data_IF_669657565092
#
_entry.id   IF_669657565092
#
_cell.length_a   1.000
_cell.length_b   1.000
_cell.length_c   1.000
_cell.angle_alpha   90.00
_cell.angle_beta   90.00
_cell.angle_gamma   90.00
#
_symmetry.space_group_name_H-M   'P 1'
#
loop_
_entity.id
_entity.type
_entity.pdbx_description
1 polymer ?
#
# COMPACT_ATOMS: atom_id res chain seq x y z
N UNK A 1 3.89 22.33 -21.51
CA UNK A 1 3.43 20.65 -21.55
C UNK A 1 1.99 20.60 -20.75
N UNK A 2 1.13 20.05 -21.32
CA UNK A 2 -0.21 20.19 -21.16
C UNK A 2 -0.81 19.41 -20.12
N UNK A 3 -1.30 20.19 -19.05
CA UNK A 3 -1.60 19.78 -17.70
C UNK A 3 -2.70 18.37 -17.87
N UNK A 4 -3.04 17.35 -17.19
CA UNK A 4 -3.57 16.09 -17.69
C UNK A 4 -4.53 16.32 -16.39
N UNK A 5 -5.82 16.52 -17.34
CA UNK A 5 -6.83 16.87 -16.45
C UNK A 5 -8.24 16.04 -17.01
N UNK A 6 -9.15 15.73 -16.00
CA UNK A 6 -10.34 14.85 -16.33
C UNK A 6 -11.51 14.66 -15.06
N UNK A 7 -12.66 14.84 -15.37
CA UNK A 7 -13.83 14.56 -14.51
C UNK A 7 -13.36 12.76 -13.98
N UNK A 8 -14.07 13.06 -12.47
CA UNK A 8 -14.37 11.94 -12.10
C UNK A 8 -16.39 11.80 -11.59
N UNK A 9 -16.61 10.53 -11.62
CA UNK A 9 -17.96 10.40 -11.47
C UNK A 9 -18.46 11.01 -9.57
N UNK A 10 -17.66 10.71 -8.82
CA UNK A 10 -17.49 11.03 -7.66
C UNK A 10 -17.42 12.43 -7.30
N UNK A 11 -17.08 12.89 -7.81
CA UNK A 11 -16.61 14.64 -8.18
C UNK A 11 -17.36 15.39 -9.53
N UNK A 12 -18.16 15.20 -10.52
CA UNK A 12 -18.97 15.90 -11.03
C UNK A 12 -18.73 17.15 -12.12
N UNK A 13 -19.04 17.87 -10.34
CA UNK A 13 -18.95 19.19 -10.18
C UNK A 13 -17.62 20.00 -11.00
N UNK A 14 -16.16 19.37 -11.33
CA UNK A 14 -15.27 20.12 -11.53
C UNK A 14 -14.05 19.05 -11.93
N UNK A 15 -13.25 19.14 -12.67
CA UNK A 15 -12.28 18.68 -12.83
C UNK A 15 -11.01 18.80 -11.91
N UNK A 16 -10.77 17.49 -12.25
CA UNK A 16 -9.43 17.08 -11.37
C UNK A 16 -8.08 17.18 -12.41
N UNK A 17 -6.96 17.50 -11.46
CA UNK A 17 -5.72 17.67 -12.47
C UNK A 17 -4.57 17.25 -11.85
N UNK A 18 -3.80 16.10 -12.60
CA UNK A 18 -2.97 15.96 -11.77
C UNK A 18 -1.86 16.60 -11.10
N UNK A 19 -1.38 16.33 -9.97
CA UNK A 19 0.09 17.62 -9.51
C UNK A 19 0.32 16.47 -8.82
N UNK A 20 2.00 17.08 -8.66
CA UNK A 20 2.91 16.04 -7.53
C UNK A 20 3.67 16.86 -6.43
N UNK A 21 3.27 16.34 -5.27
CA UNK A 21 3.73 17.17 -4.11
C UNK A 21 4.81 16.41 -3.14
N UNK A 22 5.75 16.81 -2.57
CA UNK A 22 6.05 16.33 -1.77
C UNK A 22 5.77 16.25 -0.46
N UNK A 23 4.55 16.07 -0.04
CA UNK A 23 3.87 15.47 0.97
C UNK A 23 2.45 14.63 0.85
N UNK A 24 2.05 13.89 1.89
CA UNK A 24 1.25 12.92 2.22
C UNK A 24 -0.21 13.96 1.61
N UNK A 25 -1.09 12.67 1.64
CA UNK A 25 -2.78 13.07 1.28
C UNK A 25 -3.87 11.89 2.09
N UNK A 26 -4.61 11.91 2.47
CA UNK A 26 -5.90 11.17 1.74
C UNK A 26 -6.63 10.88 0.83
N UNK A 27 -6.98 10.15 0.35
CA UNK A 27 -7.59 10.07 -1.07
C UNK A 27 -8.88 10.25 -0.66
N UNK A 28 -10.21 11.11 -0.82
CA UNK A 28 -11.42 10.96 -0.86
C UNK A 28 -12.52 10.03 -1.26
N UNK A 29 -11.39 9.23 -2.71
CA UNK A 29 -12.36 7.87 -2.75
C UNK A 29 -12.33 6.68 -1.98
N UNK A 30 -11.43 6.17 -1.94
CA UNK A 30 -10.72 5.14 -1.01
C UNK A 30 -10.31 5.31 0.27
N UNK A 31 -10.21 6.20 0.59
CA UNK A 31 -9.94 6.36 2.00
C UNK A 31 -8.56 6.23 2.40
N UNK A 32 -7.87 5.86 1.94
CA UNK A 32 -6.04 5.19 2.08
C UNK A 32 -5.49 6.58 1.75
N UNK A 33 -4.35 6.40 2.77
CA UNK A 33 -3.48 7.21 2.34
C UNK A 33 -2.68 7.12 1.17
N UNK A 34 -2.31 8.57 0.52
CA UNK A 34 -2.15 8.44 -0.64
C UNK A 34 -0.24 9.28 -0.86
N UNK A 35 0.85 9.60 -1.44
CA UNK A 35 2.02 10.25 -1.13
C UNK A 35 2.03 10.99 -2.92
N UNK A 36 2.87 12.43 -2.58
CA UNK A 36 3.21 12.22 -4.10
C UNK A 36 2.34 12.57 -5.18
N UNK A 37 1.88 12.29 -6.07
CA UNK A 37 1.13 12.57 -7.21
C UNK A 37 -0.03 12.35 -7.26
N UNK A 38 -0.97 12.95 -7.63
CA UNK A 38 -2.34 13.02 -7.23
C UNK A 38 -3.39 13.81 -8.20
N UNK A 39 -4.34 13.16 -7.85
CA UNK A 39 -5.80 14.01 -9.01
C UNK A 39 -6.33 15.00 -7.87
N UNK A 40 -6.41 16.31 -8.26
CA UNK A 40 -6.67 17.52 -7.00
C UNK A 40 -7.72 18.23 -7.81
N UNK A 41 -8.62 19.01 -7.46
CA UNK A 41 -9.53 19.57 -7.46
C UNK A 41 -8.82 21.40 -7.49
N UNK A 42 -8.71 21.93 -8.20
CA UNK A 42 -7.79 23.16 -8.29
C UNK A 42 -9.40 24.31 -8.14
N UNK A 43 -10.78 24.23 -7.96
CA UNK A 43 -11.79 25.03 -7.81
C UNK A 43 -11.50 25.55 -6.27
N UNK A 44 -11.56 27.11 -5.88
CA UNK A 44 -11.64 27.50 -4.69
C UNK A 44 -12.47 26.75 -4.00
N UNK A 45 -11.89 27.16 -2.63
CA UNK A 45 -12.51 26.26 -1.44
C UNK A 45 -12.88 24.87 -1.74
N UNK A 46 -12.37 24.11 -2.86
CA UNK A 46 -12.57 22.33 -3.15
C UNK A 46 -11.13 21.86 -2.62
N UNK A 47 -10.95 21.05 -1.68
CA UNK A 47 -9.56 20.23 -1.09
C UNK A 47 -9.92 18.56 -1.66
N UNK A 48 -10.95 18.23 -2.89
CA UNK A 48 -10.81 16.96 -3.41
C UNK A 48 -9.93 16.35 -4.34
N UNK A 49 -8.84 15.18 -3.42
CA UNK A 49 -7.83 14.57 -4.22
C UNK A 49 -8.50 12.98 -4.26
N UNK A 50 -7.87 12.54 -5.30
CA UNK A 50 -7.57 11.33 -5.57
C UNK A 50 -6.81 10.61 -5.70
N UNK A 51 -6.53 9.19 -5.17
CA UNK A 51 -4.95 8.93 -5.76
C UNK A 51 -5.03 8.57 -7.93
N UNK A 52 -3.51 8.61 -8.50
CA UNK A 52 -4.22 7.92 -9.65
C UNK A 52 -4.78 6.82 -10.09
N UNK A 53 -4.68 5.58 -9.14
CA UNK A 53 -5.38 4.86 -9.62
C UNK A 53 -6.73 4.50 -9.23
N UNK A 54 -7.08 5.60 -7.98
CA UNK A 54 -8.66 6.01 -7.95
C UNK A 54 -9.26 6.84 -8.74
N UNK A 55 -8.59 7.88 -9.74
CA UNK A 55 -9.46 8.60 -10.68
C UNK A 55 -9.71 7.69 -11.98
N UNK A 56 -9.06 6.73 -11.93
CA UNK A 56 -9.30 5.64 -13.43
C UNK A 56 -9.63 4.63 -13.43
N UNK A 57 -10.59 4.17 -12.23
CA UNK A 57 -11.43 2.72 -12.02
C UNK A 57 -11.61 2.06 -13.29
N UNK A 58 -11.25 0.86 -13.22
CA UNK A 58 -12.02 0.20 -14.16
C UNK A 58 -13.24 -0.17 -14.05
N UNK A 59 -14.80 -0.56 -14.69
CA UNK A 59 -15.36 -1.67 -13.61
C UNK A 59 -15.54 -2.91 -13.25
N UNK A 60 -14.22 -3.28 -14.19
CA UNK A 60 -14.32 -4.68 -13.27
C UNK A 60 -12.83 -4.98 -13.84
N UNK A 61 -12.08 -5.68 -12.92
CA UNK A 61 -11.12 -5.77 -12.97
C UNK A 61 -10.17 -7.64 -12.65
N UNK A 62 -9.44 -7.76 -12.81
CA UNK A 62 -8.44 -9.32 -12.12
C UNK A 62 -7.29 -8.92 -11.57
N UNK A 63 -7.13 -10.33 -10.56
CA UNK A 63 -5.52 -9.98 -9.98
C UNK A 63 -5.02 -11.51 -10.20
N UNK A 64 -4.00 -11.36 -10.51
CA UNK A 64 -3.16 -12.63 -10.90
C UNK A 64 -2.93 -13.76 -9.80
N UNK A 65 -3.45 -13.29 -8.18
CA UNK A 65 -3.26 -13.73 -7.34
C UNK A 65 -5.02 -14.74 -6.92
N UNK A 66 -5.56 -14.06 -7.34
CA UNK A 66 -7.08 -14.70 -7.43
C UNK A 66 -7.47 -14.77 -9.09
N UNK A 67 -6.93 -15.98 -9.74
CA UNK A 67 -7.02 -15.83 -11.01
C UNK A 67 -8.42 -16.45 -11.79
N UNK A 68 -9.01 -17.03 -10.51
CA UNK A 68 -10.25 -17.47 -11.00
C UNK A 68 -11.30 -16.08 -10.47
N UNK A 69 -11.07 -15.08 -9.78
CA UNK A 69 -12.21 -13.73 -9.31
C UNK A 69 -11.87 -13.05 -10.66
N UNK A 70 -13.47 -11.98 -10.77
CA UNK A 70 -13.44 -10.77 -11.22
C UNK A 70 -13.65 -10.24 -10.38
N UNK A 71 -13.52 -8.96 -10.05
CA UNK A 71 -13.81 -8.03 -9.63
C UNK A 71 -14.61 -7.11 -9.61
N UNK A 72 -15.39 -6.31 -9.19
CA UNK A 72 -16.42 -4.85 -9.72
C UNK A 72 -15.97 -4.03 -8.90
N UNK A 73 -16.03 -2.53 -9.25
CA UNK A 73 -15.76 -1.54 -9.14
C UNK A 73 -17.37 -1.21 -7.82
N UNK A 74 -16.83 -0.39 -7.02
CA UNK A 74 -18.23 0.04 -6.27
C UNK A 74 -17.27 1.33 -5.56
N UNK A 75 -18.29 2.50 -5.04
CA UNK A 75 -17.74 3.56 -4.67
C UNK A 75 -17.92 3.57 -3.25
N UNK A 76 -18.13 2.47 -2.66
CA UNK A 76 -18.61 2.28 -1.21
C UNK A 76 -18.99 1.06 -1.02
N UNK A 77 -18.18 0.13 0.09
CA UNK A 77 -18.03 -1.29 0.62
C UNK A 77 -19.82 -1.55 0.77
N UNK A 78 -19.81 -2.71 0.94
CA UNK A 78 -21.25 -3.33 0.82
C UNK A 78 -21.84 -3.56 2.23
N UNK A 79 -21.00 -3.68 3.53
CA UNK A 79 -21.58 -3.96 4.69
C UNK A 79 -20.27 -2.90 5.11
N UNK A 80 -21.07 -2.08 6.61
CA UNK A 80 -20.49 -1.82 7.66
C UNK A 80 -19.37 -2.72 8.06
N UNK A 81 -18.08 -2.22 8.65
CA UNK A 81 -16.99 -3.41 8.87
C UNK A 81 -16.44 -3.92 7.62
N UNK A 82 -16.32 -3.75 6.20
CA UNK A 82 -15.48 -4.35 5.42
C UNK A 82 -14.02 -4.61 5.66
N UNK A 83 -13.62 -5.33 5.55
CA UNK A 83 -12.31 -5.55 5.72
C UNK A 83 -11.73 -5.90 4.48
N UNK A 84 -10.18 -5.70 4.41
CA UNK A 84 -9.34 -6.02 2.61
C UNK A 84 -8.48 -6.92 3.18
N UNK A 85 -9.06 -8.21 2.01
CA UNK A 85 -8.49 -9.65 1.95
C UNK A 85 -6.83 -9.51 1.99
N UNK A 86 -5.94 -8.42 0.97
CA UNK A 86 -5.03 -8.53 0.75
C UNK A 86 -4.05 -7.43 2.21
N UNK A 87 -4.47 -6.55 2.68
CA UNK A 87 -3.97 -5.56 3.84
C UNK A 87 -4.52 -6.17 5.38
N UNK A 88 -6.14 -6.79 5.41
CA UNK A 88 -6.31 -6.81 6.55
C UNK A 88 -6.93 -5.15 7.24
N UNK A 89 -7.06 -4.90 6.53
CA UNK A 89 -7.48 -2.86 7.17
C UNK A 89 -8.85 -2.79 6.81
N UNK A 90 -9.60 -2.53 7.57
CA UNK A 90 -11.37 -1.62 7.29
C UNK A 90 -10.69 -0.64 5.49
N UNK A 91 -12.10 -1.38 4.92
CA UNK A 91 -12.85 -0.52 3.77
C UNK A 91 -13.51 0.74 3.76
N UNK A 92 -13.05 1.69 4.00
CA UNK A 92 -14.25 3.54 4.38
C UNK A 92 -14.91 3.72 2.88
N UNK A 93 -14.40 3.15 1.96
CA UNK A 93 -14.31 4.13 0.29
C UNK A 93 -14.87 3.07 -0.49
N UNK A 94 -13.84 3.76 -1.78
CA UNK A 94 -13.75 2.96 -3.03
C UNK A 94 -13.33 1.47 -2.78
N UNK A 95 -13.84 0.54 -3.39
CA UNK A 95 -13.68 -1.03 -3.47
C UNK A 95 -13.41 -1.53 -4.45
N UNK A 96 -13.48 -2.63 -4.70
CA UNK A 96 -12.94 -4.05 -5.65
C UNK A 96 -13.76 -5.16 -4.93
N UNK A 97 -14.75 -5.62 -5.58
CA UNK A 97 -15.45 -6.94 -4.79
C UNK A 97 -15.45 -7.67 -5.91
N UNK A 98 -15.13 -9.20 -5.14
CA UNK A 98 -15.84 -9.81 -6.03
C UNK A 98 -16.84 -10.66 -5.04
N UNK A 99 -18.05 -11.11 -5.66
CA UNK A 99 -19.31 -11.40 -5.11
C UNK A 99 -19.14 -12.89 -5.01
N UNK A 100 -19.04 -13.60 -5.98
CA UNK A 100 -18.92 -14.87 -5.89
C UNK A 100 -18.30 -15.89 -5.16
N UNK A 101 -16.78 -14.95 -4.24
CA UNK A 101 -15.82 -15.85 -3.44
C UNK A 101 -16.02 -14.73 -2.41
N UNK A 102 -17.04 -13.62 -2.00
CA UNK A 102 -16.53 -12.71 -0.50
C UNK A 102 -15.38 -12.67 -0.59
N UNK A 103 -14.93 -12.04 -1.41
CA UNK A 103 -13.76 -10.85 -1.60
C UNK A 103 -13.64 -9.51 -1.95
N UNK A 104 -13.11 -9.05 -0.60
CA UNK A 104 -12.85 -7.09 -1.04
C UNK A 104 -11.48 -6.69 -1.04
N UNK A 105 -11.32 -5.77 -1.57
CA UNK A 105 -10.02 -5.06 -1.81
C UNK A 105 -10.03 -3.62 -2.49
N UNK A 106 -8.86 -3.07 -1.23
CA UNK A 106 -8.60 -1.63 -1.67
C UNK A 106 -8.05 -1.56 -3.12
N UNK A 107 -8.55 -0.36 -3.73
CA UNK A 107 -7.68 0.21 -4.85
C UNK A 107 -6.34 -0.50 -5.15
N UNK A 108 -5.65 0.15 -4.00
CA UNK A 108 -4.18 0.23 -4.23
C UNK A 108 -3.84 -1.37 -3.81
N UNK A 109 -4.38 -1.96 -2.80
CA UNK A 109 -4.43 -3.95 -2.40
C UNK A 109 -4.25 -4.34 -4.06
N UNK A 110 -5.08 -4.20 -4.73
CA UNK A 110 -5.47 -4.81 -5.80
C UNK A 110 -4.33 -4.30 -7.27
N UNK A 111 -3.52 -3.49 -6.76
CA UNK A 111 -2.25 -3.11 -7.81
C UNK A 111 -1.50 -3.70 -7.50
N UNK A 112 -0.84 -4.62 -6.26
CA UNK A 112 -0.07 -5.60 -5.48
C UNK A 112 0.39 -6.74 -6.23
N UNK A 113 1.30 -6.51 -7.10
CA UNK A 113 2.02 -7.70 -8.08
C UNK A 113 2.74 -9.06 -7.48
N UNK A 114 1.49 -10.47 -7.99
CA UNK A 114 1.48 -11.70 -7.28
C UNK A 114 3.38 -12.30 -7.03
N UNK A 115 3.90 -11.65 -8.01
CA UNK A 115 5.37 -11.50 -8.17
C UNK A 115 6.32 -10.86 -8.75
N UNK A 116 7.44 -10.69 -7.91
CA UNK A 116 8.15 -9.11 -8.51
C UNK A 116 9.81 -9.96 -7.87
N UNK A 117 10.67 -9.41 -8.87
CA UNK A 117 12.05 -9.43 -8.64
C UNK A 117 12.94 -8.76 -8.14
N UNK A 118 13.66 -8.85 -7.08
CA UNK A 118 14.52 -7.44 -6.46
C UNK A 118 16.07 -8.36 -6.70
N UNK A 119 16.88 -7.62 -6.96
CA UNK A 119 18.73 -8.04 -7.01
C UNK A 119 18.57 -9.60 -7.19
N UNK A 120 18.28 -10.19 -8.31
CA UNK A 120 17.92 -11.47 -8.23
C UNK A 120 16.87 -12.12 -7.09
N UNK A 121 16.37 -11.72 -6.55
CA UNK A 121 15.63 -11.85 -5.32
C UNK A 121 14.03 -12.65 -5.95
N UNK A 122 13.40 -14.07 -6.00
CA UNK A 122 12.50 -13.98 -6.32
C UNK A 122 11.55 -13.54 -5.04
N UNK A 123 9.99 -12.65 -4.84
CA UNK A 123 9.11 -13.00 -4.43
C UNK A 123 7.99 -13.24 -5.07
N UNK A 124 7.19 -14.22 -4.16
CA UNK A 124 5.61 -14.28 -4.47
C UNK A 124 4.71 -14.02 -3.45
N UNK A 125 3.58 -13.50 -3.88
CA UNK A 125 2.49 -13.05 -2.84
C UNK A 125 1.60 -14.81 -2.22
N UNK A 126 1.37 -14.92 -0.73
CA UNK A 126 0.85 -15.91 -0.53
C UNK A 126 -0.28 -15.48 0.54
N UNK A 127 -1.45 -16.37 0.81
CA UNK A 127 -2.13 -16.11 1.85
C UNK A 127 -2.14 -16.91 2.80
N UNK A 128 -2.06 -16.49 3.97
CA UNK A 128 -1.65 -17.36 5.13
C UNK A 128 -3.18 -17.49 6.20
N UNK A 129 -4.19 -18.54 6.00
CA UNK A 129 -5.14 -18.51 7.21
C UNK A 129 -4.72 -18.63 8.43
N UNK A 130 -5.35 -17.47 9.06
CA UNK A 130 -5.14 -17.57 10.46
C UNK A 130 -6.13 -18.63 11.24
N UNK A 131 -6.42 -19.60 11.36
CA UNK A 131 -7.27 -20.32 12.60
C UNK A 131 -7.16 -20.00 13.83
N UNK A 132 -8.85 -18.65 14.21
CA UNK A 132 -9.22 -18.39 14.82
C UNK A 132 -10.80 -18.52 15.25
N UNK A 133 -11.04 -18.19 16.71
CA UNK A 133 -12.71 -19.03 16.34
C UNK A 133 -13.24 -18.94 15.69
N UNK A 134 -13.82 -18.97 14.67
CA UNK A 134 -14.52 -18.89 13.96
C UNK A 134 -15.16 -17.72 12.34
N UNK A 135 -13.73 -17.07 12.59
CA UNK A 135 -13.70 -16.32 11.18
C UNK A 135 -12.05 -16.73 10.59
N UNK A 136 -11.99 -16.87 9.14
CA UNK A 136 -10.85 -17.27 8.52
C UNK A 136 -10.38 -15.69 8.35
N UNK A 137 -9.57 -14.56 9.05
CA UNK A 137 -9.11 -13.44 8.84
C UNK A 137 -7.31 -14.66 8.58
N UNK A 138 -7.43 -14.64 6.61
CA UNK A 138 -5.79 -14.15 6.36
C UNK A 138 -5.68 -12.67 5.20
N UNK A 139 -4.52 -12.43 5.77
CA UNK A 139 -3.91 -11.21 4.72
C UNK A 139 -3.18 -11.89 3.91
N UNK A 140 -2.22 -10.86 2.67
CA UNK A 140 -1.62 -11.11 2.54
C UNK A 140 0.26 -11.33 2.76
N UNK A 141 0.91 -11.84 2.22
CA UNK A 141 1.99 -11.95 2.41
C UNK A 141 3.20 -12.08 1.54
N UNK A 142 4.21 -11.66 1.03
CA UNK A 142 4.91 -11.36 0.03
C UNK A 142 6.36 -12.50 0.60
N UNK A 143 6.49 -13.64 0.29
CA UNK A 143 7.55 -14.68 0.86
C UNK A 143 8.53 -14.96 -0.34
N UNK A 144 9.73 -14.80 0.04
CA UNK A 144 10.90 -14.93 -0.93
C UNK A 144 11.51 -16.35 -1.39
N UNK A 145 11.59 -16.98 -2.50
CA UNK A 145 11.53 -17.91 -3.03
C UNK A 145 12.72 -18.97 -1.90
N UNK A 146 13.62 -18.33 -1.60
CA UNK A 146 14.85 -18.87 -0.53
C UNK A 146 14.19 -19.09 1.00
N UNK A 147 13.06 -18.45 1.05
CA UNK A 147 12.48 -18.54 2.36
C UNK A 147 13.37 -17.74 3.63
N UNK A 148 14.05 -16.71 2.75
CA UNK A 148 14.86 -15.92 3.49
C UNK A 148 14.27 -14.41 3.91
N UNK A 149 12.87 -14.07 3.44
CA UNK A 149 12.12 -13.03 3.31
C UNK A 149 10.55 -13.81 3.79
N UNK A 150 9.83 -12.65 4.50
CA UNK A 150 8.73 -12.82 4.79
C UNK A 150 8.05 -11.55 4.92
N UNK A 151 7.41 -10.89 3.97
CA UNK A 151 6.40 -9.51 4.87
C UNK A 151 5.08 -9.63 4.14
N UNK A 152 4.68 -9.50 5.58
CA UNK A 152 3.02 -9.17 5.60
C UNK A 152 2.36 -7.93 5.01
N UNK A 153 1.43 -7.44 4.41
CA UNK A 153 0.99 -6.62 3.57
C UNK A 153 0.55 -5.55 4.61
N UNK A 154 -0.44 -6.00 5.79
CA UNK A 154 -0.80 -5.47 6.86
C UNK A 154 0.76 -4.97 7.41
N UNK A 155 1.63 -5.76 7.92
CA UNK A 155 2.37 -4.63 8.54
C UNK A 155 3.34 -3.60 7.72
N UNK A 156 3.22 -4.09 6.43
CA UNK A 156 3.91 -2.57 5.36
C UNK A 156 2.80 -1.54 5.35
N UNK A 157 1.52 -2.01 5.91
CA UNK A 157 0.56 -0.72 5.58
C UNK A 157 0.94 -0.01 7.22
N UNK A 158 0.40 -0.91 8.12
CA UNK A 158 0.94 0.09 9.47
C UNK A 158 2.17 0.43 9.66
N UNK A 159 3.43 0.29 9.07
CA UNK A 159 5.27 0.70 8.80
C UNK A 159 4.39 1.99 8.80
N UNK A 160 3.61 2.38 6.94
CA UNK A 160 3.26 3.85 6.56
C UNK A 160 2.53 4.65 7.60
N UNK A 161 1.45 4.01 8.25
CA UNK A 161 0.94 4.56 9.51
C UNK A 161 1.65 5.40 10.25
N UNK A 162 2.34 4.32 11.37
CA UNK A 162 3.03 4.79 12.14
C UNK A 162 4.18 5.87 11.88
N UNK A 163 5.04 5.58 10.98
CA UNK A 163 6.28 7.04 10.32
C UNK A 163 4.99 8.27 9.97
N UNK A 164 4.26 8.09 9.49
CA UNK A 164 3.61 9.26 9.83
C UNK A 164 3.38 10.13 10.66
N UNK A 165 2.22 9.31 11.88
CA UNK A 165 2.42 9.64 13.11
C UNK A 165 3.74 10.44 13.98
N UNK A 166 5.10 9.97 13.52
CA UNK A 166 6.05 10.38 14.47
C UNK A 166 6.38 11.34 13.61
N UNK A 167 6.20 12.02 12.19
CA UNK A 167 6.57 13.18 11.88
C UNK A 167 5.60 14.23 11.95
N UNK A 168 4.34 13.77 12.59
CA UNK A 168 3.75 15.04 13.41
C UNK A 168 3.79 14.95 14.79
N UNK A 169 4.83 14.58 15.16
CA UNK A 169 5.30 14.73 16.47
C UNK A 169 6.41 15.10 17.00
N UNK A 170 6.78 16.47 16.60
CA UNK A 170 8.14 16.95 16.58
C UNK A 170 8.20 17.60 18.18
N UNK A 171 8.97 16.89 19.09
CA UNK A 171 9.35 17.53 20.49
C UNK A 171 10.91 17.13 19.90
N UNK A 172 11.51 18.47 19.80
CA UNK A 172 13.15 17.90 19.58
C UNK A 172 13.47 18.01 20.80
N UNK A 173 14.68 16.94 20.42
CA UNK A 173 14.84 15.75 21.26
C UNK A 173 14.55 14.50 22.46
N UNK A 174 14.10 13.71 21.09
CA UNK A 174 14.19 12.67 21.63
C UNK A 174 14.82 11.61 20.74
N UNK A 175 16.18 11.06 21.08
CA UNK A 175 16.69 10.12 20.68
C UNK A 175 15.75 8.61 21.01
N UNK A 176 14.55 8.31 19.95
CA UNK A 176 14.23 7.30 20.28
C UNK A 176 14.49 6.44 18.64
N UNK A 177 15.41 5.60 19.15
CA UNK A 177 15.65 4.08 18.48
C UNK A 177 14.14 3.25 18.75
N UNK A 178 13.84 3.61 17.68
CA UNK A 178 12.61 2.47 16.94
C UNK A 178 13.28 1.25 16.40
N UNK A 179 13.53 0.40 17.45
CA UNK A 179 13.81 -1.01 17.14
C UNK A 179 13.29 -1.64 16.11
N UNK A 180 13.83 -1.73 15.05
CA UNK A 180 13.65 -2.25 13.81
C UNK A 180 12.27 -3.37 13.83
N UNK A 181 11.16 -2.36 12.85
CA UNK A 181 10.04 -3.02 13.71
C UNK A 181 10.04 -3.98 12.97
N UNK A 182 9.28 -5.03 13.89
CA UNK A 182 9.58 -6.77 13.75
C UNK A 182 8.99 -6.91 12.82
N UNK A 183 9.15 -6.91 10.98
CA UNK A 183 9.30 -7.56 10.30
C UNK A 183 10.13 -9.18 11.25
N UNK A 184 9.67 -10.20 11.62
CA UNK A 184 9.74 -11.21 12.03
C UNK A 184 10.47 -11.95 10.68
N UNK A 185 11.73 -10.97 10.08
CA UNK A 185 12.99 -11.77 9.18
C UNK A 185 13.40 -12.80 9.94
N UNK A 186 12.79 -14.24 9.80
CA UNK A 186 13.23 -15.56 10.67
C UNK A 186 15.22 -15.52 10.00
N UNK A 187 15.53 -15.10 11.53
CA UNK A 187 16.60 -14.66 11.62
C UNK A 187 17.43 -15.90 11.99
N UNK A 188 17.84 -16.61 10.42
CA UNK A 188 18.70 -18.10 10.41
C UNK A 188 20.04 -17.56 11.04
N UNK A 189 20.69 -17.35 11.73
CA UNK A 189 21.84 -17.73 12.76
C UNK A 189 23.00 -17.46 11.88
N UNK A 190 23.14 -16.48 10.98
CA UNK A 190 24.86 -17.00 10.60
C UNK A 190 25.51 -15.56 10.97
N UNK A 191 26.84 -15.49 12.01
CA UNK A 191 27.62 -14.46 12.70
C UNK A 191 28.56 -14.10 11.16
N UNK A 192 28.07 -13.05 10.54
CA UNK A 192 29.52 -12.97 9.97
C UNK A 192 28.90 -11.44 9.20
N UNK A 193 30.22 -10.31 9.31
CA UNK A 193 29.53 -9.16 9.17
C UNK A 193 29.49 -8.63 7.41
N UNK A 194 29.48 -9.32 6.27
CA UNK A 194 29.35 -8.62 5.05
C UNK A 194 28.07 -9.23 4.30
N UNK A 195 28.13 -10.14 5.27
CA UNK A 195 26.91 -10.66 4.02
C UNK A 195 25.20 -10.12 4.78
N UNK A 196 25.15 -9.55 5.84
CA UNK A 196 23.82 -8.66 6.62
C UNK A 196 23.62 -7.22 5.77
N UNK A 197 24.95 -6.90 5.34
CA UNK A 197 24.51 -5.63 4.63
C UNK A 197 23.85 -5.99 3.20
N UNK A 198 23.95 -6.72 2.35
CA UNK A 198 23.49 -7.39 1.03
C UNK A 198 22.10 -7.52 1.45
N UNK A 199 21.56 -8.06 2.53
CA UNK A 199 20.27 -8.98 2.92
C UNK A 199 19.24 -7.74 3.22
N UNK A 200 19.79 -6.57 3.99
CA UNK A 200 19.42 -5.43 3.85
C UNK A 200 18.67 -4.60 2.95
N UNK A 201 19.46 -4.43 1.98
CA UNK A 201 19.22 -3.54 0.64
C UNK A 201 18.62 -4.26 -0.13
N UNK A 202 18.36 -5.56 -0.30
CA UNK A 202 17.44 -6.14 -0.76
C UNK A 202 15.94 -5.65 0.11
N UNK A 203 15.69 -6.12 1.27
CA UNK A 203 14.65 -5.94 1.79
C UNK A 203 14.13 -4.41 1.78
N UNK A 204 15.20 -3.61 1.53
CA UNK A 204 15.00 -2.22 1.69
C UNK A 204 14.84 -1.86 0.54
N UNK A 205 14.86 -1.96 -1.05
CA UNK A 205 14.29 -2.17 -2.39
C UNK A 205 13.17 -2.13 -2.57
N UNK A 206 12.72 -3.82 -1.77
CA UNK A 206 11.66 -4.48 -1.80
C UNK A 206 10.29 -3.71 -1.23
N UNK A 207 10.61 -3.16 0.21
CA UNK A 207 9.64 -2.61 0.96
C UNK A 207 9.35 -0.93 0.13
N UNK A 208 10.37 -0.50 0.30
CA UNK A 208 10.25 0.36 -0.75
C UNK A 208 9.16 0.60 -2.44
N UNK A 209 9.66 -0.35 -3.02
CA UNK A 209 8.73 -0.77 -3.94
C UNK A 209 7.35 -1.20 -3.89
N UNK A 210 6.82 -1.77 -2.57
CA UNK A 210 5.45 -2.49 -2.36
C UNK A 210 5.15 -1.05 -1.35
N UNK A 211 5.49 0.02 -0.62
CA UNK A 211 5.02 0.91 -0.48
C UNK A 211 4.67 1.89 -1.59
N UNK A 212 5.17 2.85 -2.76
CA UNK A 212 5.24 2.72 -3.71
C UNK A 212 3.63 2.64 -4.28
N UNK A 213 3.63 1.12 -4.87
CA UNK A 213 2.24 0.38 -4.80
C UNK A 213 1.14 1.05 -4.08
N UNK A 214 1.42 1.14 -2.81
CA UNK A 214 -0.20 1.27 -1.76
C UNK A 214 0.06 2.91 -1.81
N UNK A 215 0.88 3.25 -1.89
CA UNK A 215 0.59 5.22 -1.52
C UNK A 215 0.16 5.75 -2.67
N UNK A 216 0.61 4.88 -4.29
CA UNK A 216 -0.04 5.33 -5.79
C UNK A 216 0.55 6.26 -6.38
N UNK A 217 2.10 6.22 -5.62
CA UNK A 217 3.51 7.13 -6.27
C UNK A 217 4.99 6.09 -6.34
N UNK A 218 5.39 5.77 -7.62
CA UNK A 218 6.56 5.21 -7.65
C UNK A 218 7.62 6.70 -7.51
N UNK A 219 7.58 7.75 -8.00
CA UNK A 219 8.16 8.61 -7.30
C UNK A 219 8.37 9.20 -6.21
N UNK A 220 8.25 8.24 -4.74
CA UNK A 220 8.29 7.70 -3.56
C UNK A 220 9.83 7.78 -3.26
N UNK A 221 10.41 7.58 -4.41
CA UNK A 221 11.51 6.87 -4.26
C UNK A 221 13.20 8.37 -4.49
N UNK A 222 12.63 9.04 -4.60
CA UNK A 222 13.72 9.79 -4.28
C UNK A 222 13.71 11.50 -3.32
N UNK A 223 12.89 12.09 -2.75
CA UNK A 223 12.73 13.55 -2.22
C UNK A 223 12.48 13.01 -0.73
N UNK A 224 11.38 11.83 -0.11
CA UNK A 224 11.14 12.07 1.16
C UNK A 224 11.28 10.53 1.64
N UNK A 225 11.58 9.61 1.73
CA UNK A 225 11.88 8.66 2.99
C UNK A 225 10.95 9.08 4.17
N UNK A 226 10.50 8.46 5.02
CA UNK A 226 10.64 7.41 5.28
C UNK A 226 11.78 7.94 5.88
N UNK A 227 12.48 9.15 6.57
CA UNK A 227 14.16 9.90 6.65
C UNK A 227 14.89 9.04 7.69
N UNK A 228 14.45 8.13 8.15
CA UNK A 228 14.95 7.46 9.17
C UNK A 228 14.80 5.88 9.35
N UNK A 229 14.35 4.98 8.45
CA UNK A 229 14.30 3.49 8.37
C UNK A 229 15.88 3.09 8.24
N UNK A 230 16.66 3.90 8.08
CA UNK A 230 18.24 3.54 7.32
C UNK A 230 19.17 5.03 8.19
N UNK A 231 19.29 4.62 9.84
CA UNK A 231 19.91 5.18 10.54
C UNK A 231 19.70 4.63 11.66
#
# INVERSE_FOLDING_TARGET
MEDIKAYHPSHPEHQLVLRSFNKPYDCDGCRERGFGSRYRCESNDCDYVLHESCMFNSQTATHDFYPDSTFKFSYKPRSCGTWCNACENNINGFVYYCEDKDLDLHPCCLNLKNKMVIDGTKFKLTEKKRKSKGKSTGGWSYESKCNKYQFHVHRITEMIYESWKIGNCKDENSSLSLKNPELRLRRSSDRGSSRGGKYWKVAKIFLTAVVAILLGDPTVVLTTTLFNLIT
#
